data_IF_192052329587
#
_entry.id   IF_192052329587
#
_cell.length_a   1.000
_cell.length_b   1.000
_cell.length_c   1.000
_cell.angle_alpha   90.00
_cell.angle_beta   90.00
_cell.angle_gamma   90.00
#
_symmetry.space_group_name_H-M   'P 1'
#
loop_
_entity.id
_entity.type
_entity.pdbx_description
1 polymer ?
#
# COMPACT_ATOMS: atom_id res chain seq x y z
N UNK A 1 -50.43 21.56 -34.79
CA UNK A 1 -48.86 20.98 -34.93
C UNK A 1 -48.30 20.21 -33.75
N UNK A 2 -47.90 19.31 -33.85
CA UNK A 2 -47.16 18.23 -33.03
C UNK A 2 -45.69 18.62 -33.17
N UNK A 3 -44.82 19.03 -32.15
CA UNK A 3 -43.70 18.88 -32.28
C UNK A 3 -42.90 18.01 -31.51
N UNK A 4 -42.20 16.46 -31.68
CA UNK A 4 -42.07 15.40 -30.65
C UNK A 4 -40.73 15.84 -30.43
N UNK A 5 -39.73 16.17 -29.32
CA UNK A 5 -38.69 15.99 -28.67
C UNK A 5 -38.39 14.73 -27.76
N UNK A 6 -38.64 13.62 -28.35
CA UNK A 6 -38.41 12.52 -27.96
C UNK A 6 -36.87 12.33 -27.73
N UNK A 7 -36.41 11.98 -26.72
CA UNK A 7 -34.77 11.37 -26.20
C UNK A 7 -33.42 11.87 -26.26
N UNK A 8 -33.03 12.21 -25.27
CA UNK A 8 -31.84 12.64 -25.04
C UNK A 8 -31.85 11.91 -23.40
N UNK A 9 -31.78 10.97 -23.36
CA UNK A 9 -31.44 9.94 -22.03
C UNK A 9 -29.98 10.50 -21.28
N UNK A 10 -30.86 11.26 -20.50
CA UNK A 10 -29.57 12.21 -19.37
C UNK A 10 -28.27 10.76 -19.15
N UNK A 11 -27.06 11.47 -19.60
CA UNK A 11 -25.95 10.84 -20.00
C UNK A 11 -25.87 10.14 -18.47
N UNK A 12 -26.20 8.99 -17.55
CA UNK A 12 -25.92 8.26 -16.77
C UNK A 12 -24.22 8.54 -16.43
N UNK A 13 -23.91 9.30 -15.68
CA UNK A 13 -22.51 9.62 -15.33
C UNK A 13 -22.33 8.17 -15.07
N UNK A 14 -21.55 7.10 -15.79
CA UNK A 14 -21.17 6.16 -15.49
C UNK A 14 -19.76 6.06 -14.64
N UNK A 15 -20.53 5.63 -13.23
CA UNK A 15 -19.19 5.87 -12.25
C UNK A 15 -18.11 5.21 -13.06
N UNK A 16 -16.89 6.10 -12.75
CA UNK A 16 -15.52 5.23 -13.38
C UNK A 16 -15.54 4.13 -12.55
N UNK A 17 -15.78 2.76 -13.09
CA UNK A 17 -16.29 1.62 -12.71
C UNK A 17 -14.21 1.18 -13.09
N UNK A 18 -13.73 1.13 -11.93
CA UNK A 18 -12.53 0.67 -11.58
C UNK A 18 -12.52 -0.79 -11.48
N UNK A 19 -10.78 -1.06 -12.36
CA UNK A 19 -11.08 -2.32 -12.36
C UNK A 19 -9.90 -3.13 -10.43
N UNK A 20 -10.53 -4.20 -9.43
CA UNK A 20 -10.36 -3.79 -8.54
C UNK A 20 -9.99 -5.67 -8.55
N UNK A 21 -8.95 -6.18 -8.42
CA UNK A 21 -8.63 -7.78 -8.49
C UNK A 21 -8.62 -8.07 -6.86
N UNK A 22 -9.62 -8.09 -6.58
CA UNK A 22 -9.40 -8.59 -5.18
C UNK A 22 -9.97 -9.81 -4.81
N UNK A 23 -10.43 -10.28 -6.06
CA UNK A 23 -11.42 -11.40 -5.60
C UNK A 23 -12.22 -11.78 -4.28
N UNK A 24 -12.73 -10.70 -3.66
CA UNK A 24 -13.15 -10.67 -2.51
C UNK A 24 -12.25 -11.11 -1.27
N UNK A 25 -10.99 -11.25 -1.54
CA UNK A 25 -10.07 -11.69 -0.11
C UNK A 25 -9.88 -10.21 0.44
N UNK A 26 -9.73 -8.97 0.39
CA UNK A 26 -9.32 -7.77 0.81
C UNK A 26 -9.60 -8.25 2.30
N UNK A 27 -10.33 -8.63 3.28
CA UNK A 27 -10.32 -8.83 4.86
C UNK A 27 -9.14 -9.97 5.29
N UNK A 28 -8.92 -11.12 4.11
CA UNK A 28 -8.21 -11.58 4.59
C UNK A 28 -6.28 -11.05 4.41
N UNK A 29 -6.49 -10.21 3.49
CA UNK A 29 -5.12 -9.71 3.20
C UNK A 29 -5.05 -8.81 3.91
N UNK A 30 -5.83 -7.79 4.83
CA UNK A 30 -5.75 -7.09 6.03
C UNK A 30 -5.28 -8.43 7.07
N UNK A 31 -5.72 -9.10 7.60
CA UNK A 31 -5.61 -10.11 8.35
C UNK A 31 -4.10 -10.46 8.19
N UNK A 32 -3.87 -11.11 7.19
CA UNK A 32 -2.58 -11.55 7.40
C UNK A 32 -1.66 -11.08 7.56
N UNK A 33 -1.70 -9.69 6.78
CA UNK A 33 -1.27 -8.56 7.05
C UNK A 33 -0.51 -7.64 8.34
N UNK A 34 -1.65 -7.89 9.22
CA UNK A 34 -1.42 -7.56 10.38
C UNK A 34 -1.03 -8.49 11.44
N UNK A 35 -1.39 -9.78 11.19
CA UNK A 35 0.02 -10.63 11.87
C UNK A 35 1.09 -10.74 11.91
N UNK A 36 1.32 -10.21 10.03
CA UNK A 36 3.09 -10.45 9.85
C UNK A 36 3.69 -8.77 10.71
N UNK A 37 3.26 -7.90 10.49
CA UNK A 37 3.60 -6.60 11.02
C UNK A 37 2.39 -5.59 11.58
N UNK A 38 2.30 -6.23 13.04
CA UNK A 38 0.76 -5.58 13.42
C UNK A 38 1.32 -4.23 13.73
N UNK A 39 0.51 -3.09 13.35
CA UNK A 39 -0.09 -2.08 13.52
C UNK A 39 0.72 -0.73 12.77
N UNK A 40 1.51 -1.27 11.98
CA UNK A 40 2.34 -0.36 10.82
C UNK A 40 1.39 -0.08 9.43
N UNK A 41 0.86 -0.67 9.50
CA UNK A 41 0.35 -0.67 8.16
C UNK A 41 0.97 -0.24 6.67
N UNK A 42 0.84 0.51 5.93
CA UNK A 42 1.74 0.61 4.53
C UNK A 42 3.03 1.58 5.07
N UNK A 43 3.13 1.69 5.85
CA UNK A 43 4.37 2.82 6.21
C UNK A 43 5.51 2.02 6.07
N UNK A 44 6.66 1.94 4.89
CA UNK A 44 7.65 1.49 4.93
C UNK A 44 9.32 2.67 5.15
N UNK A 45 8.90 4.10 5.42
CA UNK A 45 9.40 5.45 5.74
C UNK A 45 9.34 5.99 6.75
N UNK A 46 9.84 6.89 7.27
CA UNK A 46 9.31 7.50 8.52
C UNK A 46 8.53 9.04 8.53
N UNK A 47 8.75 9.43 7.51
CA UNK A 47 8.31 10.90 7.30
C UNK A 47 6.82 11.21 6.58
N UNK A 48 6.31 10.01 5.64
CA UNK A 48 5.19 9.76 6.18
C UNK A 48 3.75 10.27 7.37
N UNK A 49 4.95 9.57 8.19
CA UNK A 49 3.72 9.64 9.65
C UNK A 49 4.50 11.30 10.32
N UNK A 50 5.50 11.85 10.29
CA UNK A 50 5.40 13.44 10.38
C UNK A 50 4.52 14.11 9.76
N UNK A 51 4.34 13.87 8.56
CA UNK A 51 3.26 14.52 7.94
C UNK A 51 1.84 14.26 8.30
N UNK A 52 1.94 13.40 8.14
CA UNK A 52 0.10 12.85 8.69
C UNK A 52 -0.23 13.59 10.02
N UNK A 53 0.54 13.28 11.10
CA UNK A 53 0.22 14.16 12.54
C UNK A 53 0.60 15.37 12.29
N UNK A 54 1.65 16.16 11.61
CA UNK A 54 1.17 17.40 11.33
C UNK A 54 0.03 18.26 10.40
N UNK A 55 -0.26 17.65 9.29
CA UNK A 55 -1.51 17.92 8.97
C UNK A 55 -3.06 17.36 9.78
N UNK A 56 -2.54 16.74 11.10
CA UNK A 56 -3.44 16.24 11.77
C UNK A 56 -3.86 18.02 13.12
N UNK A 57 -2.51 17.98 13.40
CA UNK A 57 -2.51 19.61 14.57
C UNK A 57 -2.80 20.42 13.73
N UNK A 58 -2.17 20.78 12.05
CA UNK A 58 -2.76 22.12 11.30
C UNK A 58 -4.41 21.81 11.02
N UNK A 59 -5.14 20.82 11.23
CA UNK A 59 -6.70 20.75 10.45
C UNK A 59 -7.49 21.24 12.02
N UNK A 60 -6.70 21.19 12.91
CA UNK A 60 -7.48 21.45 14.30
C UNK A 60 -8.29 22.78 14.31
N UNK A 61 -9.12 22.83 14.61
CA UNK A 61 -9.86 24.16 14.45
C UNK A 61 -10.50 25.40 13.08
N UNK A 62 -9.73 24.68 11.94
CA UNK A 62 -10.05 25.25 10.29
C UNK A 62 -11.13 23.71 9.97
N UNK A 63 -11.29 24.91 8.65
CA UNK A 63 -12.81 24.52 7.84
C UNK A 63 -12.18 23.38 7.04
N UNK A 64 -10.74 22.72 6.57
CA UNK A 64 -10.37 22.32 5.65
C UNK A 64 -9.94 20.70 7.15
N UNK A 65 -10.28 19.54 6.08
CA UNK A 65 -10.18 18.28 6.96
C UNK A 65 -8.49 18.01 6.95
N UNK A 66 -8.29 16.70 8.12
CA UNK A 66 -6.91 16.34 8.31
C UNK A 66 -6.57 16.23 7.15
N UNK A 67 -7.45 15.40 5.99
CA UNK A 67 -6.84 14.74 5.05
C UNK A 67 -6.47 14.99 3.73
N UNK A 68 -7.17 16.18 3.95
CA UNK A 68 -7.04 17.62 2.49
C UNK A 68 -5.76 18.48 3.12
N UNK A 69 -5.17 18.63 4.46
CA UNK A 69 -4.20 19.09 4.92
C UNK A 69 -2.88 18.40 4.88
N UNK A 70 -2.69 17.29 5.43
CA UNK A 70 -1.93 15.85 5.02
C UNK A 70 -1.44 15.65 3.89
N UNK A 71 -2.35 15.85 2.74
CA UNK A 71 -2.13 15.04 1.74
C UNK A 71 -1.75 16.25 0.72
N UNK A 72 -1.42 17.78 1.14
CA UNK A 72 -1.30 18.85 0.34
C UNK A 72 0.35 18.91 0.73
N UNK A 73 0.39 19.22 2.41
CA UNK A 73 1.99 18.60 2.50
C UNK A 73 2.46 17.68 1.76
N UNK A 74 2.20 16.60 1.82
CA UNK A 74 2.90 15.50 0.87
C UNK A 74 3.43 16.04 -0.76
N UNK A 75 1.95 16.32 -1.29
CA UNK A 75 2.20 17.02 -2.68
C UNK A 75 3.11 18.23 -2.78
N UNK A 76 3.24 19.00 -1.79
CA UNK A 76 4.38 19.85 -1.67
C UNK A 76 5.34 19.55 -1.54
N UNK A 77 5.45 18.41 -0.28
CA UNK A 77 6.89 17.86 -0.58
C UNK A 77 7.22 16.97 -1.43
N UNK A 78 6.71 16.20 -2.63
CA UNK A 78 7.21 15.29 -3.63
C UNK A 78 7.12 16.89 -4.72
N UNK A 79 6.48 17.80 -4.71
CA UNK A 79 6.76 19.06 -5.80
C UNK A 79 8.37 19.13 -5.40
N UNK A 80 8.69 19.84 -4.45
CA UNK A 80 10.32 19.62 -4.48
C UNK A 80 11.17 19.25 -4.71
N UNK A 81 10.69 17.74 -4.50
CA UNK A 81 11.65 16.65 -4.99
C UNK A 81 11.88 15.65 -6.23
N UNK A 82 10.74 16.29 -7.19
CA UNK A 82 9.99 15.81 -8.24
C UNK A 82 11.15 15.59 -9.03
N UNK A 83 12.66 16.89 -9.43
CA UNK A 83 13.47 16.26 -9.97
C UNK A 83 13.97 14.73 -9.91
N UNK A 84 14.26 14.49 -8.77
CA UNK A 84 15.53 13.49 -8.11
C UNK A 84 14.93 12.14 -8.78
N UNK A 85 14.86 10.96 -9.62
CA UNK A 85 14.36 9.51 -9.08
C UNK A 85 14.23 8.30 -8.36
N UNK A 86 13.83 9.28 -6.96
CA UNK A 86 13.82 8.20 -5.81
C UNK A 86 12.50 7.90 -5.67
N UNK A 87 12.24 6.34 -5.27
CA UNK A 87 11.06 6.14 -4.63
C UNK A 87 10.04 6.58 -3.93
N UNK A 88 10.68 7.32 -2.93
CA UNK A 88 9.85 7.87 -1.88
C UNK A 88 9.08 8.99 -2.36
N UNK A 89 9.86 9.89 -3.58
CA UNK A 89 8.88 10.74 -4.22
C UNK A 89 7.96 10.54 -5.33
N UNK A 90 6.15 10.52 -4.26
CA UNK A 90 5.45 9.99 -4.76
C UNK A 90 4.43 11.22 -6.23
N UNK A 91 4.03 10.52 -7.08
CA UNK A 91 3.23 11.52 -8.64
C UNK A 91 4.55 12.28 -9.03
N UNK A 92 5.38 11.14 -9.54
CA UNK A 92 6.19 12.20 -10.32
C UNK A 92 5.73 12.50 -11.96
N UNK A 93 5.26 11.93 -12.50
CA UNK A 93 4.56 11.68 -13.74
C UNK A 93 3.53 12.85 -13.56
N UNK A 94 2.53 13.10 -12.79
CA UNK A 94 1.56 14.12 -12.11
C UNK A 94 2.08 15.36 -12.21
N UNK A 95 3.05 15.28 -11.67
CA UNK A 95 4.34 16.69 -11.24
C UNK A 95 5.02 17.36 -12.17
N UNK A 96 5.40 16.43 -13.30
CA UNK A 96 5.99 16.71 -14.53
C UNK A 96 6.14 18.08 -15.53
N UNK A 97 4.59 18.28 -14.88
CA UNK A 97 3.44 19.49 -16.15
C UNK A 97 3.37 20.56 -15.04
N UNK A 98 3.77 20.28 -13.56
CA UNK A 98 3.72 21.50 -12.74
C UNK A 98 4.89 22.69 -12.90
N UNK A 99 4.47 23.88 -13.18
CA UNK A 99 5.48 24.95 -13.60
C UNK A 99 6.03 25.42 -11.56
N UNK A 100 7.36 25.44 -12.15
CA UNK A 100 8.35 25.76 -10.89
C UNK A 100 7.97 26.96 -10.12
N UNK A 101 6.79 27.26 -10.53
CA UNK A 101 5.75 28.41 -9.45
C UNK A 101 5.28 28.07 -8.21
N UNK A 102 4.67 29.13 -7.63
CA UNK A 102 4.16 28.96 -6.30
C UNK A 102 2.90 28.28 -6.33
N UNK A 103 3.22 26.95 -5.73
CA UNK A 103 2.08 26.16 -5.88
C UNK A 103 1.34 26.38 -4.42
N UNK A 104 -0.20 26.80 -4.61
CA UNK A 104 -1.12 27.31 -3.78
C UNK A 104 -1.44 26.58 -2.92
N UNK A 105 -2.09 26.46 -1.86
CA UNK A 105 -2.36 25.03 -0.86
C UNK A 105 -3.78 24.32 -1.46
N UNK A 106 -4.87 25.29 -1.90
CA UNK A 106 -6.00 24.66 -2.66
C UNK A 106 -5.63 23.77 -3.46
N UNK A 107 -4.39 24.05 -4.68
CA UNK A 107 -3.89 24.02 -5.90
C UNK A 107 -3.69 22.23 -5.40
N UNK A 108 -2.49 22.24 -3.99
CA UNK A 108 -2.13 21.11 -3.51
C UNK A 108 -2.87 20.04 -2.92
N UNK A 109 -4.38 20.73 -2.39
CA UNK A 109 -5.46 19.97 -1.84
C UNK A 109 -6.40 19.39 -2.55
N UNK A 110 -6.44 19.65 -4.04
CA UNK A 110 -7.24 18.87 -4.60
C UNK A 110 -6.81 17.56 -5.22
N UNK A 111 -8.24 16.83 -5.11
CA UNK A 111 -7.75 15.67 -5.70
C UNK A 111 -7.36 14.96 -7.11
N UNK A 112 -7.08 14.28 -6.66
CA UNK A 112 -5.81 13.59 -7.97
C UNK A 112 -4.57 14.81 -8.36
N UNK A 113 -4.33 15.96 -7.52
CA UNK A 113 -3.39 16.54 -7.88
C UNK A 113 -1.63 16.11 -7.91
N UNK A 114 -1.53 15.52 -7.57
CA UNK A 114 -0.18 14.53 -7.48
C UNK A 114 -0.61 12.95 -6.84
N UNK A 115 -1.21 12.27 -6.84
CA UNK A 115 -1.21 10.81 -6.53
C UNK A 115 -3.20 10.40 -6.45
N UNK A 116 -3.85 9.51 -7.05
CA UNK A 116 -4.62 8.74 -6.93
C UNK A 116 -4.65 8.14 -5.50
N UNK A 117 -3.96 8.17 -4.88
CA UNK A 117 -3.95 7.52 -3.80
C UNK A 117 -3.22 7.84 -2.70
N UNK A 118 -3.70 8.88 -2.07
CA UNK A 118 -2.60 10.09 -1.08
C UNK A 118 -2.29 9.12 0.34
N UNK A 119 -1.11 9.46 0.90
CA UNK A 119 -0.15 8.69 2.25
C UNK A 119 -1.22 8.14 3.30
N UNK A 120 -2.34 8.95 3.15
CA UNK A 120 -3.64 8.53 4.00
C UNK A 120 -3.91 6.84 4.07
N UNK A 121 -3.46 6.40 3.06
CA UNK A 121 -3.85 4.70 2.99
C UNK A 121 -3.10 4.19 3.64
N UNK A 122 -1.73 4.51 3.77
CA UNK A 122 -0.85 3.62 4.39
C UNK A 122 -0.51 4.44 5.84
N UNK A 123 -0.75 5.11 6.52
CA UNK A 123 -0.63 5.46 7.89
C UNK A 123 -1.52 5.26 8.74
N UNK A 124 -2.73 5.43 8.29
CA UNK A 124 -3.94 4.89 9.32
C UNK A 124 -3.48 4.12 9.73
N UNK A 125 -3.60 2.58 9.80
CA UNK A 125 -2.92 1.86 11.04
C UNK A 125 -1.80 2.10 11.51
N UNK A 126 -0.67 3.27 10.66
CA UNK A 126 0.29 3.23 11.48
C UNK A 126 0.54 4.31 12.59
N UNK A 127 -0.52 5.08 12.65
CA UNK A 127 -1.03 6.01 13.74
C UNK A 127 -1.61 5.53 15.00
N UNK A 128 -2.53 4.63 14.41
CA UNK A 128 -2.75 4.08 15.92
C UNK A 128 -2.16 3.31 16.46
N UNK A 129 -1.60 2.19 15.75
CA UNK A 129 -0.36 1.08 16.38
C UNK A 129 0.81 1.70 17.26
N UNK A 130 0.90 2.94 17.03
CA UNK A 130 2.11 3.61 17.03
C UNK A 130 1.54 4.41 18.34
N UNK A 131 0.20 4.78 19.24
CA UNK A 131 -0.19 5.73 19.77
C UNK A 131 -0.07 6.89 19.18
N UNK A 132 0.01 7.30 18.74
CA UNK A 132 0.27 9.07 17.45
C UNK A 132 -0.71 9.50 17.91
N UNK A 133 -1.98 9.16 17.39
CA UNK A 133 -3.38 9.71 17.56
C UNK A 133 -4.19 8.71 18.91
N UNK A 134 -5.18 9.14 19.31
CA UNK A 134 -6.01 8.60 20.45
C UNK A 134 -6.88 7.30 19.82
N UNK A 135 -7.04 6.68 20.50
CA UNK A 135 -8.25 5.15 20.21
C UNK A 135 -9.24 5.63 20.09
N UNK A 136 -9.89 5.15 18.84
CA UNK A 136 -11.76 5.27 18.84
C UNK A 136 -12.01 5.32 17.14
N UNK A 137 -11.67 6.64 17.04
CA UNK A 137 -11.91 7.01 15.33
C UNK A 137 -11.36 5.94 14.54
N UNK A 138 -11.73 5.72 13.46
CA UNK A 138 -11.33 4.85 12.72
C UNK A 138 -11.14 5.55 11.20
N UNK A 139 -11.67 6.56 10.98
CA UNK A 139 -11.30 7.46 9.85
C UNK A 139 -10.75 8.35 10.14
N UNK A 140 -9.33 8.69 9.51
CA UNK A 140 -7.89 9.86 9.51
C UNK A 140 -8.57 11.53 9.99
N UNK A 141 -9.81 11.75 9.14
CA UNK A 141 -10.71 13.41 9.16
C UNK A 141 -11.20 12.83 11.00
N UNK A 142 -10.66 11.74 11.38
CA UNK A 142 -11.48 12.16 13.03
C UNK A 142 -10.68 11.73 13.96
N UNK A 143 -9.30 11.69 13.93
CA UNK A 143 -8.42 11.55 14.54
C UNK A 143 -7.48 12.42 15.10
N UNK A 144 -7.34 12.18 16.41
CA UNK A 144 -6.93 13.29 17.42
C UNK A 144 -5.41 13.10 17.85
N UNK A 145 -4.36 14.24 17.74
CA UNK A 145 -2.92 13.65 17.93
C UNK A 145 -3.11 13.10 20.36
N UNK A 146 -2.54 12.03 20.27
CA UNK A 146 -1.87 11.88 21.74
C UNK A 146 -0.73 12.90 21.85
N UNK A 147 -0.40 13.04 23.10
CA UNK A 147 1.15 13.70 23.97
C UNK A 147 1.97 13.24 22.80
N UNK A 148 2.04 11.80 22.66
CA UNK A 148 3.22 10.97 21.27
C UNK A 148 2.78 12.08 20.20
N UNK A 149 1.92 11.80 19.74
CA UNK A 149 1.67 12.54 18.12
C UNK A 149 1.93 13.65 18.09
N UNK A 150 1.57 14.76 19.39
CA UNK A 150 2.41 16.05 19.19
C UNK A 150 3.78 16.42 19.63
N UNK A 151 4.28 15.11 20.00
CA UNK A 151 5.91 15.14 20.36
C UNK A 151 6.61 14.65 19.22
N UNK A 152 6.13 13.95 18.09
CA UNK A 152 6.51 13.39 16.86
C UNK A 152 6.85 14.76 16.02
N UNK A 153 5.86 15.87 16.03
CA UNK A 153 5.63 16.88 15.12
C UNK A 153 6.76 18.03 15.58
N UNK A 154 7.10 18.01 16.88
CA UNK A 154 7.65 19.10 17.52
C UNK A 154 9.47 18.22 17.34
N UNK A 155 10.00 17.06 17.55
CA UNK A 155 10.84 16.56 17.53
C UNK A 155 11.02 16.43 15.43
N UNK A 156 10.20 16.24 15.27
CA UNK A 156 10.18 15.90 13.20
C UNK A 156 10.51 17.53 12.63
N UNK A 157 10.67 18.56 13.52
CA UNK A 157 10.40 20.27 12.78
C UNK A 157 10.95 21.21 13.93
N UNK A 158 11.70 20.58 14.64
CA UNK A 158 12.19 21.91 15.77
C UNK A 158 13.36 22.66 15.36
N UNK A 159 13.82 22.22 14.74
CA UNK A 159 15.15 22.60 14.06
C UNK A 159 15.54 22.89 12.68
N UNK A 160 14.40 23.59 12.23
CA UNK A 160 13.81 24.24 11.11
C UNK A 160 13.13 25.29 11.23
N UNK A 161 13.61 26.63 10.39
CA UNK A 161 13.15 27.74 10.62
C UNK A 161 12.68 28.58 9.19
N UNK A 162 11.88 28.20 8.11
CA UNK A 162 11.56 28.50 7.26
C UNK A 162 11.41 30.05 7.66
N UNK A 163 11.80 31.32 7.03
CA UNK A 163 11.34 32.69 7.12
C UNK A 163 11.64 33.15 8.99
N UNK A 164 12.33 32.45 9.36
CA UNK A 164 12.25 32.57 10.83
C UNK A 164 11.29 32.15 11.91
N UNK A 165 10.42 31.74 11.28
CA UNK A 165 9.07 31.30 11.55
C UNK A 165 9.27 29.15 11.84
N UNK A 166 8.59 29.34 12.92
CA UNK A 166 8.42 27.44 12.85
C UNK A 166 7.45 27.34 11.45
N UNK A 167 7.88 25.77 11.29
CA UNK A 167 7.10 25.16 10.16
C UNK A 167 6.03 25.02 10.07
N UNK A 168 5.04 24.58 11.40
CA UNK A 168 3.71 24.71 11.61
C UNK A 168 3.27 25.91 11.09
N UNK A 169 3.76 27.22 12.20
CA UNK A 169 3.13 28.52 11.90
C UNK A 169 3.51 28.98 10.09
N UNK A 170 4.39 28.38 9.14
CA UNK A 170 4.67 29.07 8.08
C UNK A 170 3.11 27.97 7.19
N UNK A 171 3.09 26.75 7.38
CA UNK A 171 2.45 26.04 7.04
C UNK A 171 0.93 26.36 7.06
N UNK A 172 0.73 26.68 8.49
CA UNK A 172 -0.88 27.75 9.10
C UNK A 172 -1.19 28.86 8.00
N UNK A 173 -0.49 29.49 7.64
CA UNK A 173 -0.67 30.69 6.73
C UNK A 173 -0.48 30.61 5.06
N UNK A 174 0.39 29.24 4.89
CA UNK A 174 0.02 28.54 3.42
C UNK A 174 -0.97 28.13 3.34
N UNK A 175 -1.90 27.46 3.77
CA UNK A 175 -3.45 27.10 4.13
C UNK A 175 -4.19 28.05 4.11
N UNK A 176 -3.55 29.25 4.82
CA UNK A 176 -4.93 30.26 4.46
C UNK A 176 -4.29 31.00 3.31
N UNK A 177 -3.87 30.98 2.34
CA UNK A 177 -3.38 31.47 1.28
C UNK A 177 -1.75 32.43 1.16
N UNK A 178 -1.50 32.28 2.07
CA UNK A 178 0.02 33.18 2.06
C UNK A 178 1.20 32.18 1.46
N UNK A 179 2.38 32.90 0.98
CA UNK A 179 3.45 32.54 0.79
C UNK A 179 4.65 32.35 1.85
N UNK A 180 5.31 31.11 1.03
CA UNK A 180 6.57 31.30 2.08
C UNK A 180 7.10 29.60 2.49
N UNK A 181 6.39 28.90 1.77
CA UNK A 181 6.47 27.39 1.99
C UNK A 181 7.66 26.81 0.16
N UNK A 182 8.23 27.59 -0.17
CA UNK A 182 9.40 27.77 -0.87
C UNK A 182 10.50 28.33 -0.87
N UNK A 183 10.75 28.52 0.26
CA UNK A 183 12.62 28.51 0.89
C UNK A 183 12.95 27.14 1.31
N UNK A 184 14.37 27.23 1.58
CA UNK A 184 15.31 25.91 1.46
C UNK A 184 15.28 25.17 2.34
N UNK A 185 14.76 26.39 4.44
CA UNK A 185 14.86 25.69 4.90
C UNK A 185 13.32 24.51 5.08
N UNK A 186 12.01 25.38 3.88
CA UNK A 186 10.97 24.09 4.38
C UNK A 186 11.25 22.96 3.44
N UNK A 187 11.80 23.26 2.24
CA UNK A 187 11.94 21.92 1.16
C UNK A 187 13.37 21.26 2.53
N UNK A 188 13.91 21.43 3.04
CA UNK A 188 14.50 20.28 3.93
C UNK A 188 14.04 19.91 5.12
N UNK A 189 13.02 20.71 5.62
CA UNK A 189 12.33 19.95 6.35
C UNK A 189 11.07 18.89 6.13
N UNK A 190 10.82 19.02 5.08
CA UNK A 190 9.39 18.51 4.24
C UNK A 190 10.26 17.54 2.83
N UNK A 191 11.38 17.38 3.20
CA UNK A 191 12.07 16.46 1.52
C UNK A 191 11.98 14.49 1.89
N UNK A 192 10.74 14.63 0.89
CA UNK A 192 10.93 12.44 1.27
C UNK A 192 12.30 12.09 1.30
N UNK A 193 12.94 12.50 1.11
CA UNK A 193 14.61 12.55 0.95
C UNK A 193 15.66 11.86 2.06
N UNK A 194 15.07 13.06 2.72
CA UNK A 194 16.07 13.29 4.15
C UNK A 194 15.42 12.54 4.85
N UNK A 195 16.64 12.03 5.73
CA UNK A 195 15.88 11.20 7.05
C UNK A 195 15.74 12.54 7.78
N UNK A 196 14.37 12.23 9.13
CA UNK A 196 14.13 12.66 10.04
C UNK A 196 15.36 13.21 11.29
N UNK A 197 14.99 14.18 11.88
CA UNK A 197 16.12 14.52 12.63
C UNK A 197 16.16 13.41 13.78
N UNK A 198 17.48 12.90 14.38
CA UNK A 198 17.92 11.86 14.95
C UNK A 198 17.25 11.91 16.39
N UNK A 199 16.87 13.16 16.98
CA UNK A 199 15.68 12.90 18.07
C UNK A 199 14.07 11.80 17.96
N UNK A 200 13.65 12.31 16.44
CA UNK A 200 12.79 11.77 15.79
C UNK A 200 12.81 10.38 15.52
N UNK A 201 13.84 9.95 14.71
CA UNK A 201 14.27 8.62 14.89
C UNK A 201 14.20 7.56 15.57
N UNK A 202 15.03 7.89 16.94
CA UNK A 202 14.97 7.42 18.61
C UNK A 202 13.67 7.57 18.65
N UNK A 203 12.68 8.54 18.57
CA UNK A 203 11.62 8.28 19.31
C UNK A 203 10.37 7.16 18.63
N UNK A 204 10.76 7.04 17.06
CA UNK A 204 9.83 6.68 16.17
C UNK A 204 10.43 5.05 16.88
N UNK A 205 11.97 4.64 16.19
CA UNK A 205 12.46 3.51 17.06
C UNK A 205 11.70 2.77 18.21
N UNK A 206 12.37 3.43 18.94
CA UNK A 206 11.51 2.94 20.24
C UNK A 206 9.54 2.58 20.18
N UNK A 207 9.19 3.80 19.97
CA UNK A 207 7.33 3.56 19.53
C UNK A 207 7.24 2.04 18.46
N UNK A 208 8.23 2.24 18.18
CA UNK A 208 7.90 0.70 17.02
C UNK A 208 8.14 -0.77 17.42
N UNK A 209 9.59 -0.51 18.17
CA UNK A 209 9.89 -1.47 18.97
C UNK A 209 9.30 -1.79 20.44
N UNK A 210 8.71 -0.91 20.82
CA UNK A 210 8.40 -1.16 22.36
C UNK A 210 6.87 -0.16 22.64
N UNK A 211 6.07 0.10 21.72
CA UNK A 211 4.70 0.34 21.63
C UNK A 211 3.60 -0.27 21.72
N UNK A 212 2.72 -0.37 22.68
CA UNK A 212 1.22 -1.64 22.69
C UNK A 212 1.50 -3.25 22.45
N UNK A 213 0.51 -3.74 22.61
CA UNK A 213 0.71 -5.09 23.32
C UNK A 213 1.65 -5.58 21.82
N UNK A 214 1.19 -5.35 20.86
CA UNK A 214 2.18 -6.25 19.61
C UNK A 214 3.48 -5.71 19.43
N UNK A 215 4.23 -4.74 20.03
CA UNK A 215 5.59 -4.50 19.61
C UNK A 215 6.21 -5.68 19.98
N UNK A 216 6.18 -6.62 20.72
CA UNK A 216 7.20 -7.84 21.34
C UNK A 216 6.97 -8.65 19.44
N UNK A 217 6.15 -8.81 18.62
CA UNK A 217 6.53 -9.59 17.77
C UNK A 217 6.88 -8.39 16.54
N UNK A 218 6.82 -6.89 16.45
CA UNK A 218 7.62 -6.23 15.50
C UNK A 218 9.10 -6.20 16.09
N UNK A 219 9.36 -6.10 17.37
CA UNK A 219 11.06 -6.02 17.83
C UNK A 219 11.57 -7.28 17.47
N UNK A 220 11.03 -8.37 17.47
CA UNK A 220 11.21 -9.84 17.25
C UNK A 220 11.51 -9.94 15.88
N UNK A 221 10.67 -9.06 14.75
CA UNK A 221 11.01 -9.17 13.28
C UNK A 221 12.25 -7.89 12.85
N UNK A 222 11.91 -7.10 13.61
CA UNK A 222 13.43 -6.29 13.52
C UNK A 222 14.80 -6.60 13.67
N UNK A 223 14.62 -7.67 14.82
CA UNK A 223 16.03 -8.33 15.25
C UNK A 223 16.16 -9.34 14.85
N UNK A 224 15.49 -9.98 13.91
CA UNK A 224 15.51 -11.48 12.57
C UNK A 224 16.39 -10.19 11.64
N UNK A 225 15.60 -9.48 10.82
CA UNK A 225 16.26 -8.91 9.75
C UNK A 225 17.15 -7.78 9.81
N UNK A 226 17.92 -7.86 10.96
CA UNK A 226 18.82 -7.54 11.25
C UNK A 226 20.28 -8.71 11.29
N UNK A 227 19.91 -9.92 11.53
CA UNK A 227 21.07 -10.80 11.35
C UNK A 227 21.36 -11.12 9.87
N UNK A 228 22.85 -11.07 9.70
CA UNK A 228 23.59 -11.25 8.55
C UNK A 228 22.89 -12.81 7.91
N UNK A 229 23.06 -13.31 8.61
CA UNK A 229 22.97 -14.99 8.63
C UNK A 229 21.54 -15.81 8.51
N UNK A 230 20.47 -14.42 7.90
CA UNK A 230 19.49 -14.90 7.79
C UNK A 230 19.11 -16.37 7.25
N UNK A 231 18.19 -17.34 7.47
CA UNK A 231 17.69 -18.35 6.39
C UNK A 231 16.48 -17.28 5.43
N UNK A 232 16.72 -17.91 4.49
CA UNK A 232 15.31 -18.03 3.10
C UNK A 232 14.47 -18.76 3.17
N UNK A 233 14.54 -19.64 4.36
CA UNK A 233 13.47 -20.72 4.29
C UNK A 233 12.99 -21.21 4.95
N UNK A 234 10.99 -21.83 4.69
CA UNK A 234 10.19 -21.51 5.76
C UNK A 234 10.91 -22.83 6.81
N UNK A 235 11.70 -23.87 6.65
CA UNK A 235 12.05 -24.88 7.24
C UNK A 235 12.62 -24.68 8.70
N UNK A 236 13.17 -23.19 8.55
CA UNK A 236 14.09 -23.36 9.66
C UNK A 236 13.42 -22.07 10.66
N UNK A 237 12.81 -22.06 11.88
CA UNK A 237 12.12 -20.80 12.34
C UNK A 237 13.13 -20.19 13.06
N UNK A 238 13.46 -19.20 12.49
CA UNK A 238 14.77 -17.58 13.39
C UNK A 238 14.43 -17.76 14.92
N UNK A 239 15.06 -18.01 15.70
CA UNK A 239 14.95 -18.45 17.08
C UNK A 239 14.34 -16.88 17.81
N UNK A 240 14.49 -15.71 17.32
CA UNK A 240 14.08 -14.51 17.48
C UNK A 240 12.54 -14.59 17.71
N UNK A 241 11.78 -15.31 16.43
CA UNK A 241 10.05 -15.41 15.92
C UNK A 241 9.97 -16.37 17.40
N UNK A 242 9.13 -16.26 18.07
CA UNK A 242 8.37 -17.00 18.24
C UNK A 242 7.45 -18.44 17.97
N UNK A 243 6.96 -19.37 18.30
CA UNK A 243 6.11 -20.68 17.15
C UNK A 243 5.10 -19.79 16.72
N UNK A 244 3.96 -19.16 17.12
CA UNK A 244 2.92 -18.87 17.00
C UNK A 244 3.02 -18.06 15.71
N UNK A 245 4.28 -16.70 15.97
CA UNK A 245 4.04 -15.70 15.04
C UNK A 245 4.71 -16.35 13.68
N UNK A 246 5.90 -17.22 13.92
CA UNK A 246 6.17 -17.73 12.86
C UNK A 246 4.89 -18.84 11.93
N UNK A 247 4.04 -19.44 12.76
CA UNK A 247 3.19 -19.86 11.71
C UNK A 247 2.50 -19.14 11.62
N UNK A 248 1.89 -17.38 11.87
CA UNK A 248 0.75 -16.64 11.25
C UNK A 248 1.84 -16.38 10.17
N UNK A 249 3.15 -16.47 10.09
CA UNK A 249 4.28 -15.95 8.61
C UNK A 249 4.03 -16.61 7.77
N UNK A 250 4.14 -17.84 8.19
CA UNK A 250 3.66 -19.27 6.89
C UNK A 250 2.48 -19.43 6.28
N UNK A 251 1.47 -19.30 7.50
CA UNK A 251 0.40 -19.41 6.77
C UNK A 251 -0.28 -18.01 5.32
N UNK A 252 0.47 -16.70 6.42
CA UNK A 252 -0.09 -15.58 5.39
C UNK A 252 0.95 -15.68 3.65
N UNK A 253 1.81 -16.36 4.05
CA UNK A 253 2.26 -16.78 2.50
C UNK A 253 2.16 -17.61 1.73
N UNK A 254 1.53 -18.79 2.46
CA UNK A 254 0.87 -19.80 1.79
C UNK A 254 -0.47 -19.14 1.17
N UNK A 255 -1.00 -18.36 2.02
CA UNK A 255 -2.36 -17.59 1.19
C UNK A 255 -1.86 -16.54 0.23
N UNK A 256 -0.78 -15.78 0.07
CA UNK A 256 -0.39 -14.57 -0.62
C UNK A 256 0.03 -15.58 -2.07
N UNK A 257 0.53 -16.57 -1.88
CA UNK A 257 1.50 -17.32 -3.49
C UNK A 257 -0.30 -17.87 -3.88
N UNK A 258 -1.56 -18.52 -2.97
CA UNK A 258 -2.60 -18.90 -3.63
C UNK A 258 -3.30 -17.69 -4.40
N UNK A 259 -2.99 -16.45 -3.48
CA UNK A 259 -3.97 -15.56 -4.46
C UNK A 259 -2.94 -14.67 -5.57
N UNK A 260 -1.98 -15.14 -5.30
CA UNK A 260 -0.97 -14.72 -6.96
C UNK A 260 -1.38 -15.91 -8.16
N UNK A 261 -1.11 -16.78 -7.65
CA UNK A 261 -1.67 -17.94 -8.28
C UNK A 261 -2.98 -17.90 -8.92
N UNK A 262 -4.21 -17.08 -8.28
CA UNK A 262 -5.23 -17.03 -9.03
C UNK A 262 -5.41 -16.12 -9.64
N UNK A 263 -4.68 -15.11 -9.47
CA UNK A 263 -4.52 -13.58 -10.21
C UNK A 263 -3.82 -13.95 -11.75
N UNK A 264 -2.90 -14.83 -11.38
CA UNK A 264 -2.27 -15.48 -13.17
C UNK A 264 -3.13 -16.33 -13.90
N UNK A 265 -3.87 -16.91 -13.18
CA UNK A 265 -5.09 -17.49 -13.91
C UNK A 265 -5.99 -16.68 -14.87
N UNK A 266 -6.65 -16.00 -13.63
CA UNK A 266 -6.86 -14.06 -14.65
C UNK A 266 -6.34 -13.73 -15.42
N UNK A 267 -4.99 -13.75 -15.64
CA UNK A 267 -4.47 -12.87 -15.93
C UNK A 267 -3.98 -14.03 -17.77
N UNK A 268 -4.10 -15.29 -17.66
CA UNK A 268 -4.10 -16.23 -18.52
C UNK A 268 -5.56 -16.06 -19.32
N UNK A 269 -6.74 -16.01 -18.47
CA UNK A 269 -7.71 -16.18 -19.53
C UNK A 269 -8.40 -14.89 -20.04
N UNK A 270 -7.70 -13.94 -19.20
CA UNK A 270 -7.76 -12.42 -20.03
C UNK A 270 -7.39 -12.35 -21.57
N UNK A 271 -5.79 -13.26 -21.32
CA UNK A 271 -4.84 -13.15 -22.75
C UNK A 271 -5.87 -13.74 -23.58
N UNK A 272 -6.26 -15.14 -23.53
CA UNK A 272 -7.39 -15.67 -24.59
C UNK A 272 -8.12 -15.04 -24.77
N UNK A 273 -9.01 -14.11 -23.81
CA UNK A 273 -10.42 -14.15 -24.01
C UNK A 273 -9.69 -13.02 -25.15
N UNK A 274 -8.95 -11.97 -24.90
CA UNK A 274 -8.09 -10.96 -26.00
C UNK A 274 -8.12 -10.99 -26.95
N UNK A 275 -8.10 -12.32 -27.42
CA UNK A 275 -7.38 -12.97 -28.42
C UNK A 275 -8.71 -13.68 -29.62
N UNK A 276 -8.82 -14.30 -28.59
CA UNK A 276 -10.21 -15.46 -29.62
C UNK A 276 -11.37 -14.54 -29.04
N UNK A 277 -11.99 -13.40 -28.33
CA UNK A 277 -13.25 -13.02 -27.81
C UNK A 277 -13.78 -13.20 -26.79
N UNK A 278 -13.73 -15.14 -26.98
CA UNK A 278 -14.10 -15.81 -25.80
C UNK A 278 -13.47 -16.90 -25.30
N UNK A 279 -13.56 -17.47 -24.39
CA UNK A 279 -12.43 -18.48 -23.65
C UNK A 279 -14.30 -20.24 -23.10
N UNK A 280 -14.11 -20.71 -23.43
CA UNK A 280 -15.01 -22.13 -22.77
C UNK A 280 -14.30 -22.39 -21.76
N UNK A 281 -15.28 -23.20 -21.00
CA UNK A 281 -14.64 -23.39 -19.39
C UNK A 281 -14.42 -25.02 -19.73
N UNK A 282 -14.68 -25.91 -20.97
CA UNK A 282 -14.21 -26.72 -20.79
C UNK A 282 -12.39 -26.82 -21.59
N UNK A 283 -12.21 -25.38 -22.08
CA UNK A 283 -10.72 -25.48 -22.49
C UNK A 283 -9.60 -25.17 -21.36
N UNK A 284 -10.03 -24.89 -20.07
CA UNK A 284 -9.33 -24.84 -19.04
C UNK A 284 -8.68 -26.03 -18.52
N UNK A 285 -8.80 -26.99 -19.76
CA UNK A 285 -7.83 -27.99 -19.51
C UNK A 285 -6.80 -28.75 -20.62
N UNK A 286 -6.83 -26.84 -21.19
CA UNK A 286 -5.71 -27.15 -22.06
C UNK A 286 -5.01 -25.98 -22.35
N UNK A 287 -3.71 -26.09 -22.77
CA UNK A 287 -2.74 -24.76 -22.52
C UNK A 287 -3.40 -23.37 -23.18
N UNK A 288 -3.00 -22.24 -22.50
CA UNK A 288 -2.34 -21.90 -21.78
C UNK A 288 -2.74 -22.35 -20.40
N UNK A 289 -3.97 -22.78 -20.10
CA UNK A 289 -4.76 -22.84 -18.99
C UNK A 289 -4.34 -23.47 -17.78
N UNK A 290 -3.97 -24.68 -18.59
CA UNK A 290 -3.73 -26.12 -17.42
C UNK A 290 -2.41 -25.61 -16.41
N UNK A 291 -1.79 -25.35 -16.85
CA UNK A 291 -0.55 -25.42 -15.88
C UNK A 291 -0.96 -23.97 -15.03
N UNK A 292 -1.87 -23.19 -15.40
CA UNK A 292 -1.97 -21.82 -14.25
C UNK A 292 -3.42 -22.60 -13.40
N UNK A 293 -3.84 -23.33 -13.77
CA UNK A 293 -5.25 -23.75 -12.90
C UNK A 293 -4.40 -25.11 -11.65
N UNK A 294 -3.56 -25.87 -12.05
CA UNK A 294 -2.89 -26.94 -11.90
C UNK A 294 -1.99 -25.70 -10.98
N UNK A 295 -1.23 -25.15 -10.83
CA UNK A 295 -0.68 -24.52 -10.07
C UNK A 295 -1.48 -23.63 -8.59
N UNK A 296 -2.70 -23.27 -9.15
CA UNK A 296 -3.85 -22.56 -8.42
C UNK A 296 -4.33 -23.49 -6.97
N UNK A 297 -4.65 -25.12 -8.05
CA UNK A 297 -5.32 -25.85 -6.67
C UNK A 297 -3.67 -26.42 -5.92
N UNK A 298 -2.93 -26.41 -6.86
CA UNK A 298 -1.80 -27.08 -5.81
C UNK A 298 -1.23 -25.28 -4.13
N UNK A 299 -1.57 -24.42 -4.68
CA UNK A 299 -1.14 -23.38 -3.60
C UNK A 299 -2.49 -23.25 -2.56
N UNK A 300 -3.66 -23.79 -3.29
CA UNK A 300 -4.98 -23.76 -2.54
C UNK A 300 -4.64 -25.29 -1.41
N UNK A 301 -4.10 -26.18 -1.97
CA UNK A 301 -3.89 -26.98 -1.36
C UNK A 301 -2.88 -26.98 0.19
N UNK A 302 -1.57 -26.46 -0.08
CA UNK A 302 -0.85 -26.25 0.63
C UNK A 302 -1.12 -25.05 1.54
N UNK A 303 -2.38 -24.06 0.93
CA UNK A 303 -2.66 -23.41 2.42
C UNK A 303 -3.61 -24.15 2.80
N UNK A 304 -4.59 -24.69 2.63
CA UNK A 304 -5.49 -25.47 3.68
C UNK A 304 -4.96 -26.48 4.62
N UNK A 305 -3.73 -26.83 3.77
CA UNK A 305 -2.83 -28.06 4.85
C UNK A 305 -1.87 -27.16 5.94
N UNK A 306 -2.08 -26.16 6.11
CA UNK A 306 -1.50 -25.13 7.24
C UNK A 306 -2.61 -25.63 8.50
N UNK A 307 -3.85 -25.56 8.06
CA UNK A 307 -4.57 -26.24 9.21
C UNK A 307 -4.68 -25.12 10.11
N UNK A 308 -5.13 -23.69 9.78
CA UNK A 308 -5.19 -22.68 10.80
C UNK A 308 -5.71 -21.14 10.13
N UNK A 309 -6.77 -20.62 10.45
CA UNK A 309 -7.09 -19.47 9.95
C UNK A 309 -7.67 -18.58 10.83
N UNK A 310 -6.70 -17.69 10.91
CA UNK A 310 -6.86 -16.52 11.41
C UNK A 310 -8.49 -15.90 11.65
N UNK A 311 -8.76 -14.99 12.86
CA UNK A 311 -10.07 -14.10 12.63
C UNK A 311 -10.22 -13.06 11.70
N UNK A 312 -10.95 -13.20 10.30
CA UNK A 312 -11.53 -11.82 9.15
C UNK A 312 -10.52 -13.13 8.11
N UNK A 313 -9.76 -14.17 8.05
CA UNK A 313 -9.46 -15.29 6.65
C UNK A 313 -10.20 -16.01 6.68
N UNK A 314 -11.17 -15.67 6.87
CA UNK A 314 -12.63 -17.17 7.10
C UNK A 314 -13.21 -17.45 5.11
N UNK A 315 -12.57 -16.26 4.49
CA UNK A 315 -13.30 -15.84 3.18
C UNK A 315 -12.44 -16.35 2.03
N UNK A 316 -10.88 -16.14 2.72
CA UNK A 316 -10.00 -17.35 2.31
C UNK A 316 -9.42 -18.63 2.26
N UNK A 317 -10.13 -19.23 3.21
CA UNK A 317 -10.55 -20.74 3.49
C UNK A 317 -11.56 -21.60 2.42
N UNK A 318 -12.69 -20.36 2.56
CA UNK A 318 -13.50 -20.85 1.54
C UNK A 318 -13.23 -20.56 0.23
N UNK A 319 -12.59 -19.41 -0.46
CA UNK A 319 -11.99 -19.77 -1.96
C UNK A 319 -11.14 -21.10 -2.16
N UNK A 320 -9.90 -21.16 -0.97
CA UNK A 320 -9.00 -22.12 -1.49
C UNK A 320 -9.67 -23.71 -1.21
N UNK A 321 -10.70 -23.80 -0.78
CA UNK A 321 -11.84 -25.05 -0.97
C UNK A 321 -12.38 -24.69 -2.36
N UNK A 322 -12.74 -24.01 -2.97
CA UNK A 322 -13.18 -23.83 -4.07
C UNK A 322 -12.55 -23.87 -5.18
N UNK A 323 -11.59 -23.44 -5.51
CA UNK A 323 -10.16 -23.90 -6.45
C UNK A 323 -9.13 -25.08 -6.24
N UNK A 324 -9.84 -25.71 -4.88
CA UNK A 324 -8.89 -26.99 -4.87
C UNK A 324 -9.00 -28.01 -6.08
N UNK A 325 -10.42 -28.06 -6.37
CA UNK A 325 -11.36 -29.29 -7.12
C UNK A 325 -10.75 -29.35 -8.30
N UNK A 326 -10.43 -30.64 -8.17
CA UNK A 326 -9.76 -31.74 -9.63
C UNK A 326 -10.91 -31.44 -10.60
N UNK A 327 -11.90 -30.58 -10.85
CA UNK A 327 -12.51 -30.28 -11.96
C UNK A 327 -11.91 -28.44 -12.10
N UNK A 328 -10.97 -28.15 -13.24
CA UNK A 328 -10.72 -27.03 -13.89
C UNK A 328 -11.51 -26.09 -14.40
N UNK A 329 -13.00 -26.32 -15.10
CA UNK A 329 -13.69 -25.50 -15.15
C UNK A 329 -13.98 -25.18 -14.13
N UNK A 330 -14.37 -25.51 -12.95
CA UNK A 330 -14.95 -25.27 -11.73
C UNK A 330 -14.07 -24.15 -11.13
N UNK A 331 -12.72 -24.67 -10.88
CA UNK A 331 -11.60 -23.51 -10.66
C UNK A 331 -11.36 -21.80 -11.06
N UNK A 332 -11.79 -22.50 -12.68
CA UNK A 332 -12.12 -21.04 -13.49
C UNK A 332 -12.80 -20.36 -13.22
N UNK A 333 -14.05 -21.18 -12.76
CA UNK A 333 -15.51 -20.50 -13.13
C UNK A 333 -15.29 -19.71 -11.73
N UNK A 334 -14.90 -20.54 -10.61
CA UNK A 334 -14.70 -19.83 -9.15
C UNK A 334 -13.94 -18.54 -9.44
N UNK A 335 -12.92 -18.77 -9.66
CA UNK A 335 -11.96 -17.42 -9.54
C UNK A 335 -12.19 -16.16 -10.32
N UNK A 336 -13.16 -16.39 -11.70
CA UNK A 336 -13.78 -15.50 -12.42
C UNK A 336 -14.59 -14.88 -11.90
N UNK A 337 -16.01 -15.57 -11.43
CA UNK A 337 -17.40 -14.88 -10.61
C UNK A 337 -16.81 -14.50 -9.03
N UNK A 338 -15.35 -14.09 -8.67
CA UNK A 338 -14.75 -13.27 -7.50
C UNK A 338 -14.53 -12.42 -7.65
N UNK A 339 -13.70 -12.76 -9.26
CA UNK A 339 -13.38 -11.13 -9.54
C UNK A 339 -14.67 -9.94 -10.18
N UNK A 340 -15.14 -10.39 -11.15
CA UNK A 340 -16.55 -10.62 -11.04
C UNK A 340 -16.91 -9.06 -11.96
N UNK A 341 -15.95 -8.05 -12.39
CA UNK A 341 -15.49 -7.36 -13.28
C UNK A 341 -14.83 -7.22 -14.19
N UNK A 342 -13.53 -8.05 -13.98
CA UNK A 342 -13.29 -7.77 -15.26
C UNK A 342 -13.18 -8.64 -16.41
N UNK A 343 -13.54 -9.84 -16.15
CA UNK A 343 -14.14 -11.28 -16.99
C UNK A 343 -15.32 -11.39 -16.17
N UNK A 344 -16.29 -11.93 -17.27
CA UNK A 344 -17.79 -12.30 -16.63
C UNK A 344 -17.94 -14.13 -17.04
N UNK A 345 -18.29 -14.56 -16.53
CA UNK A 345 -18.95 -16.04 -16.90
C UNK A 345 -20.78 -15.91 -17.62
N UNK A 346 -20.76 -16.56 -18.92
CA UNK A 346 -21.90 -16.55 -19.07
C UNK A 346 -22.20 -17.82 -20.20
N UNK A 347 -23.23 -18.43 -19.07
CA UNK A 347 -23.27 -19.89 -19.16
C UNK A 347 -21.59 -20.90 -19.13
N UNK A 348 -21.67 -21.37 -20.54
CA UNK A 348 -20.43 -22.23 -20.40
C UNK A 348 -18.59 -21.48 -20.90
N UNK A 349 -18.58 -19.97 -20.99
CA UNK A 349 -18.05 -18.99 -21.64
C UNK A 349 -17.46 -18.02 -20.72
N UNK A 350 -16.33 -17.69 -20.87
CA UNK A 350 -15.80 -16.82 -19.78
C UNK A 350 -15.56 -15.40 -21.01
N UNK A 351 -16.11 -14.33 -21.31
CA UNK A 351 -16.29 -13.13 -21.71
C UNK A 351 -15.57 -11.78 -21.20
N UNK A 352 -15.40 -11.03 -21.76
CA UNK A 352 -15.38 -9.47 -21.52
C UNK A 352 -16.24 -8.53 -20.73
N UNK A 353 -15.18 -8.96 -19.29
CA UNK A 353 -16.64 -7.82 -18.32
C UNK A 353 -16.39 -6.26 -18.62
N UNK A 354 -16.75 -5.36 -18.31
CA UNK A 354 -17.17 -3.60 -18.34
C UNK A 354 -15.63 -3.37 -17.82
N UNK A 355 -15.12 -3.88 -17.13
CA UNK A 355 -13.28 -3.46 -16.98
C UNK A 355 -12.64 -3.91 -17.98
N UNK A 356 -12.98 -4.69 -18.44
CA UNK A 356 -11.80 -5.67 -19.43
C UNK A 356 -10.98 -4.25 -20.30
N UNK A 357 -9.09 -4.95 -20.04
CA UNK A 357 -8.70 -4.08 -20.77
C UNK A 357 -8.49 -5.13 -22.02
N UNK A 358 -8.88 -4.42 -23.39
CA UNK A 358 -8.40 -4.78 -24.79
C UNK A 358 -6.87 -4.81 -25.30
N UNK A 359 -6.36 -4.18 -24.68
CA UNK A 359 -4.79 -3.88 -24.85
C UNK A 359 -4.10 -4.93 -23.66
N UNK A 360 -2.80 -5.12 -23.68
CA UNK A 360 -1.98 -5.44 -22.63
C UNK A 360 -1.74 -4.48 -21.96
N UNK A 361 -1.24 -4.61 -20.61
CA UNK A 361 -0.99 -3.87 -20.09
C UNK A 361 0.80 -3.08 -20.55
N UNK A 362 0.61 -2.03 -20.46
CA UNK A 362 2.14 -1.26 -20.98
C UNK A 362 3.21 -1.84 -20.37
N UNK A 363 4.44 -2.24 -20.36
CA UNK A 363 5.48 -2.89 -19.45
C UNK A 363 5.78 -1.63 -17.95
N UNK A 364 5.51 -0.82 -18.50
CA UNK A 364 5.96 0.41 -17.22
C UNK A 364 4.30 1.08 -17.20
N UNK A 365 2.71 0.37 -17.47
CA UNK A 365 2.35 0.61 -16.44
C UNK A 365 1.85 0.45 -14.68
N UNK A 366 2.31 1.17 -14.20
CA UNK A 366 2.41 1.00 -13.06
C UNK A 366 1.38 -0.30 -11.92
N UNK A 367 1.33 -1.58 -11.48
CA UNK A 367 0.85 -1.26 -10.79
C UNK A 367 -0.24 -1.67 -9.88
N UNK A 368 -0.17 -0.20 -9.66
CA UNK A 368 -0.48 0.54 -8.86
C UNK A 368 -2.30 1.01 -8.95
N UNK A 369 -2.79 0.37 -10.09
CA UNK A 369 -4.13 0.93 -10.64
C UNK A 369 -5.20 -0.40 -10.27
N UNK A 370 -4.86 -1.21 -9.91
CA UNK A 370 -5.57 -3.01 -9.35
C UNK A 370 -5.41 -3.28 -7.94
N UNK A 371 -5.73 -3.13 -6.95
CA UNK A 371 -5.75 -3.59 -5.95
C UNK A 371 -6.08 -2.09 -4.48
N UNK A 372 -7.41 -2.45 -4.23
CA UNK A 372 -8.02 -1.20 -3.17
C UNK A 372 -7.28 -1.72 -1.62
N UNK A 373 -6.86 -2.87 -1.52
CA UNK A 373 -6.14 -3.39 -0.57
C UNK A 373 -4.41 -3.17 -0.53
N UNK A 374 -4.19 -2.66 -1.68
CA UNK A 374 -2.21 -2.08 -1.45
C UNK A 374 -2.56 -0.77 -0.94
N UNK A 375 -2.32 -0.86 0.45
CA UNK A 375 -2.10 0.00 1.23
C UNK A 375 -0.52 0.68 1.11
N UNK A 376 -0.76 1.68 0.78
CA UNK A 376 0.45 2.34 0.31
C UNK A 376 1.57 2.33 -0.63
N UNK A 377 1.93 2.84 -2.07
CA UNK A 377 2.03 2.41 -2.63
C UNK A 377 3.64 1.53 -2.71
N UNK A 378 3.46 0.55 -3.61
CA UNK A 378 4.85 -0.60 -3.23
C UNK A 378 5.89 -0.30 -2.60
N UNK A 379 6.56 -1.06 -1.71
CA UNK A 379 7.71 -0.83 -0.33
C UNK A 379 9.01 -1.35 -1.98
N UNK A 380 9.66 -0.32 -2.31
CA UNK A 380 10.41 -0.22 -3.66
C UNK A 380 11.06 -1.56 -3.17
N UNK A 381 11.57 -2.68 -4.64
CA UNK A 381 12.27 -3.76 -4.33
C UNK A 381 13.87 -3.03 -4.43
N UNK A 382 15.06 -2.89 -3.96
CA UNK A 382 16.40 -2.55 -4.91
C UNK A 382 16.50 -3.68 -5.35
N UNK A 383 17.68 -3.70 -6.26
CA UNK A 383 18.42 -4.75 -6.63
C UNK A 383 19.40 -5.67 -5.76
N UNK A 384 19.67 -5.80 -4.69
CA UNK A 384 20.10 -6.22 -3.52
C UNK A 384 18.79 -7.28 -2.73
N UNK A 385 18.80 -8.97 -3.62
CA UNK A 385 17.42 -9.28 -2.83
C UNK A 385 17.74 -9.46 -1.10
N UNK A 386 16.77 -8.49 -0.39
CA UNK A 386 17.33 -9.42 1.36
C UNK A 386 16.32 -10.83 0.96
N UNK A 387 17.23 -11.77 1.39
CA UNK A 387 16.90 -13.24 1.76
C UNK A 387 15.67 -12.90 2.68
N UNK A 388 14.54 -13.47 2.00
CA UNK A 388 13.51 -14.22 3.39
C UNK A 388 12.87 -15.05 2.31
N UNK A 389 12.32 -15.92 3.43
CA UNK A 389 11.26 -16.88 3.01
C UNK A 389 10.40 -16.25 1.88
N UNK A 390 9.73 -17.08 0.81
CA UNK A 390 8.93 -17.10 0.14
C UNK A 390 7.89 -16.66 0.05
N UNK A 391 7.01 -15.49 -0.80
CA UNK A 391 5.61 -15.81 -0.60
C UNK A 391 5.73 -14.65 0.72
N UNK A 392 6.54 -14.56 1.74
CA UNK A 392 6.58 -13.42 3.00
C UNK A 392 5.40 -12.47 2.84
N UNK A 393 4.72 -11.92 3.56
CA UNK A 393 4.45 -10.34 3.39
C UNK A 393 5.04 -9.14 3.26
N UNK A 394 5.26 -8.60 2.40
CA UNK A 394 5.51 -7.11 2.36
C UNK A 394 5.46 -6.35 3.09
N UNK A 395 4.50 -6.38 4.45
CA UNK A 395 4.88 -6.03 5.36
C UNK A 395 6.36 -6.41 6.05
N UNK A 396 6.82 -7.35 6.17
CA UNK A 396 8.24 -7.37 6.51
C UNK A 396 8.78 -6.85 5.82
N UNK A 397 8.88 -6.75 4.75
CA UNK A 397 9.70 -6.11 3.61
C UNK A 397 9.61 -4.34 4.23
N UNK A 398 8.33 -3.83 4.71
CA UNK A 398 8.62 -2.50 4.73
C UNK A 398 8.92 -2.35 5.81
N UNK A 399 8.83 -3.03 7.23
CA UNK A 399 9.51 -2.67 8.38
C UNK A 399 11.25 -2.53 8.35
N UNK A 400 11.61 -3.76 7.52
CA UNK A 400 12.76 -3.77 7.30
C UNK A 400 13.62 -2.00 6.63
N UNK A 401 12.50 -1.55 5.78
CA UNK A 401 13.32 -0.13 5.10
C UNK A 401 12.69 1.03 6.08
N UNK A 402 11.49 0.26 6.95
CA UNK A 402 11.17 1.64 7.81
C UNK A 402 12.72 1.53 8.83
N UNK A 403 13.24 0.41 9.16
CA UNK A 403 13.97 0.54 10.34
C UNK A 403 15.20 0.76 9.78
N UNK A 404 15.79 0.65 8.92
CA UNK A 404 16.67 1.54 7.42
C UNK A 404 16.53 3.04 7.55
N UNK A 405 15.39 3.51 7.13
CA UNK A 405 15.23 5.00 7.74
C UNK A 405 15.34 5.37 8.58
N UNK A 406 14.97 4.67 9.84
CA UNK A 406 15.64 4.92 11.12
C UNK A 406 16.53 4.91 11.57
N UNK A 407 16.89 4.01 10.93
CA UNK A 407 18.91 4.34 11.00
C UNK A 407 19.55 5.23 10.46
N UNK A 408 18.77 5.75 9.36
CA UNK A 408 19.50 6.81 8.57
C UNK A 408 20.00 6.08 7.38
N UNK A 409 19.60 5.29 6.88
CA UNK A 409 20.52 4.15 6.18
C UNK A 409 19.89 4.20 4.76
N UNK A 410 18.25 4.16 4.67
CA UNK A 410 17.59 3.91 4.12
C UNK A 410 17.75 4.67 2.82
N UNK A 411 18.68 5.89 2.38
CA UNK A 411 18.87 5.94 1.13
C UNK A 411 20.31 5.50 0.52
N UNK A 412 21.29 4.96 0.77
CA UNK A 412 22.01 4.42 0.52
C UNK A 412 21.68 3.00 -0.04
N UNK A 413 20.50 2.63 0.93
CA UNK A 413 20.23 1.30 0.53
C UNK A 413 19.24 1.43 -0.87
N UNK A 414 18.55 2.20 -1.00
CA UNK A 414 17.54 2.44 -2.17
C UNK A 414 18.63 3.15 -3.55
N UNK A 415 19.80 3.43 -2.89
CA UNK A 415 20.75 4.03 -4.50
C UNK A 415 21.86 2.72 -4.69
N UNK A 416 21.79 1.43 -4.13
CA UNK A 416 22.40 0.52 -3.95
C UNK A 416 23.86 1.03 -3.61
N UNK A 417 24.03 1.97 -2.68
CA UNK A 417 25.00 1.89 -2.46
C UNK A 417 26.04 1.33 -1.04
N UNK A 418 24.90 0.74 -0.62
CA UNK A 418 25.12 0.29 0.45
C UNK A 418 25.53 -1.41 1.04
N UNK A 419 26.10 -1.83 -0.12
CA UNK A 419 26.50 -3.49 -0.04
C UNK A 419 28.50 -3.11 -0.09
N UNK A 420 28.86 -2.19 -0.04
CA UNK A 420 30.13 -1.68 0.51
C UNK A 420 30.84 -1.34 1.29
N UNK A 421 30.51 -2.04 2.35
CA UNK A 421 31.02 -1.97 4.03
C UNK A 421 31.02 -3.68 4.69
#
# INVERSE_FOLDING_TARGET
>A
MIDESWGLLARERAGLTRRTRGLGLGAAVRAFNELAVPGIGGVWFARPLAWAVLGIRLARGRSFSAVSVANAIEALACWHARADPDSRVRGRTMLAGVPNGFVSFREAARRGFYVTQPMRQGTVQALRGLGLVHEGPQRFNAYQLTEAGERLVELAYESFRPKNDAVDAVLAKWIEGGAGVHTESMRAALDPRAPLPERAREFLRERVARWGPDAPRRAAVIAWLRKPDRSASWAERPPLIDVEHWRDLRVGARFFDLQRAALAVLDGAEAIVRTAGSLRLAEASTEPMEPLLEELSARASAFLDENHTPVGAENAVAFATEVRNTDRAAGLRSAVERDGRGLLIDHDRVLAGPVFRRQPPAPNASKTDDSEDDDGGGTPEPTGALPLPEGISRRVRSLHTLDLDLDGRLGGWLSGAAEAE
#
